data_IF_239013933179
#
_entry.id   IF_239013933179
#
_cell.length_a   1.000
_cell.length_b   1.000
_cell.length_c   1.000
_cell.angle_alpha   90.00
_cell.angle_beta   90.00
_cell.angle_gamma   90.00
#
_symmetry.space_group_name_H-M   'P 1'
#
loop_
_entity.id
_entity.type
_entity.pdbx_description
1 polymer ?
#
# COMPACT_ATOMS: atom_id res chain seq x y z
N UNK A 1 29.69 -4.33 -22.19
CA UNK A 1 29.40 -4.85 -20.82
C UNK A 1 28.58 -3.89 -19.63
N UNK A 2 27.45 -3.73 -19.67
CA UNK A 2 27.12 -2.69 -18.70
C UNK A 2 26.35 -3.34 -17.35
N UNK A 3 27.81 -3.15 -16.45
CA UNK A 3 28.02 -3.78 -15.17
C UNK A 3 28.17 -2.27 -14.27
N UNK A 4 26.58 -2.35 -13.78
CA UNK A 4 26.23 -1.44 -12.72
C UNK A 4 24.80 -2.09 -12.65
N UNK A 5 24.37 -2.80 -11.99
CA UNK A 5 22.76 -3.60 -11.75
C UNK A 5 22.50 -2.59 -10.71
N UNK A 6 21.76 -1.00 -10.25
CA UNK A 6 21.57 -0.26 -9.14
C UNK A 6 20.10 -1.00 -9.16
N UNK A 7 19.54 -1.24 -7.85
CA UNK A 7 18.34 -1.63 -7.55
C UNK A 7 17.26 -0.68 -7.16
N UNK A 8 16.29 -0.91 -7.54
CA UNK A 8 15.03 0.49 -8.02
C UNK A 8 13.52 -0.34 -7.77
N UNK A 9 12.86 0.21 -6.95
CA UNK A 9 11.81 -0.63 -6.48
C UNK A 9 10.90 0.21 -7.30
N UNK A 10 9.75 -0.19 -7.68
CA UNK A 10 8.54 0.27 -9.09
C UNK A 10 7.45 -0.17 -7.88
N UNK A 11 6.75 0.61 -6.56
CA UNK A 11 5.51 0.52 -6.14
C UNK A 11 4.34 0.97 -6.72
N UNK A 12 2.85 -0.05 -7.06
CA UNK A 12 1.90 0.27 -7.75
C UNK A 12 0.78 0.29 -6.53
N UNK A 13 -0.31 0.87 -6.53
CA UNK A 13 -1.71 0.64 -5.63
C UNK A 13 -2.52 0.67 -6.80
N UNK A 14 -3.91 0.10 -6.19
CA UNK A 14 -5.28 0.58 -6.62
C UNK A 14 -5.84 1.93 -6.54
N UNK A 15 -5.96 2.69 -5.44
CA UNK A 15 -6.17 3.73 -5.23
C UNK A 15 -6.10 4.94 -4.76
N UNK A 16 -6.79 6.10 -4.76
CA UNK A 16 -6.31 7.35 -4.08
C UNK A 16 -5.93 7.30 -2.66
N UNK A 17 -6.58 6.58 -1.98
CA UNK A 17 -6.59 6.71 -0.73
C UNK A 17 -5.48 5.79 -0.49
N UNK A 18 -5.14 4.92 -0.55
CA UNK A 18 -3.75 3.40 -1.04
C UNK A 18 -2.72 4.33 -0.92
N UNK A 19 -2.56 5.47 -2.14
CA UNK A 19 -1.37 6.21 -2.73
C UNK A 19 -1.31 6.97 -1.31
N UNK A 20 -2.59 7.40 -0.62
CA UNK A 20 -1.84 8.67 0.30
C UNK A 20 -1.29 7.72 0.98
N UNK A 21 -1.84 7.06 1.96
CA UNK A 21 -1.29 5.96 2.67
C UNK A 21 -0.08 5.07 2.66
N UNK A 22 0.36 5.02 1.82
CA UNK A 22 1.31 3.82 1.17
C UNK A 22 2.92 4.94 0.91
N UNK A 23 2.17 6.49 0.59
CA UNK A 23 2.99 7.52 0.31
C UNK A 23 3.67 7.66 1.85
N UNK A 24 2.88 7.78 2.91
CA UNK A 24 3.08 7.74 4.38
C UNK A 24 4.12 6.97 5.20
N UNK A 25 3.69 5.39 4.75
CA UNK A 25 4.56 4.22 5.12
C UNK A 25 5.58 4.46 4.47
N UNK A 26 5.77 4.65 3.22
CA UNK A 26 7.24 4.35 2.40
C UNK A 26 8.53 5.95 2.91
N UNK A 27 7.55 7.29 3.40
CA UNK A 27 8.27 8.17 3.96
C UNK A 27 8.72 7.85 5.50
N UNK A 28 8.17 7.10 6.31
CA UNK A 28 8.31 6.47 7.53
C UNK A 28 9.45 5.59 7.75
N UNK A 29 9.15 4.69 6.51
CA UNK A 29 10.17 3.94 6.24
C UNK A 29 11.55 4.51 6.39
N UNK A 30 11.68 5.31 4.95
CA UNK A 30 13.06 5.90 5.06
C UNK A 30 13.45 6.97 6.00
N UNK A 31 12.90 7.57 6.64
CA UNK A 31 12.91 8.03 7.98
C UNK A 31 13.75 6.79 9.07
N UNK A 32 13.56 5.78 9.20
CA UNK A 32 14.52 4.27 10.16
C UNK A 32 15.21 4.12 9.22
N UNK A 33 15.05 4.36 8.34
CA UNK A 33 16.18 3.52 6.91
C UNK A 33 17.50 3.98 6.97
N UNK A 34 19.06 3.16 6.91
CA UNK A 34 20.47 3.49 6.79
C UNK A 34 20.74 3.43 5.52
N UNK A 35 19.68 2.53 4.98
CA UNK A 35 19.82 2.17 3.24
C UNK A 35 18.93 3.55 2.64
N UNK A 36 20.29 3.61 1.39
CA UNK A 36 19.79 4.30 0.03
C UNK A 36 18.83 3.48 -1.08
N UNK A 37 17.54 3.42 -0.48
CA UNK A 37 16.63 2.68 -1.53
C UNK A 37 16.21 3.74 -2.64
N UNK A 38 16.56 3.44 -3.65
CA UNK A 38 15.82 4.03 -4.85
C UNK A 38 14.27 3.53 -5.02
N UNK A 39 13.30 4.42 -4.64
CA UNK A 39 11.87 3.74 -5.35
C UNK A 39 11.39 5.13 -6.38
N UNK A 40 10.27 4.37 -6.69
CA UNK A 40 9.07 5.25 -7.65
C UNK A 40 7.71 4.76 -6.77
N UNK A 41 7.54 5.44 -6.57
CA UNK A 41 5.95 5.18 -6.30
C UNK A 41 4.83 5.94 -4.56
N UNK A 42 4.20 5.58 -4.63
CA UNK A 42 3.27 4.46 -4.76
C UNK A 42 2.21 5.59 -6.15
N UNK A 43 2.32 4.36 -7.30
CA UNK A 43 1.72 4.72 -8.41
C UNK A 43 0.37 4.09 -8.77
N UNK A 44 -0.58 4.85 -8.26
CA UNK A 44 -2.35 5.08 -8.37
C UNK A 44 -2.60 4.01 -9.58
N UNK A 45 -3.13 3.15 -9.99
CA UNK A 45 -3.56 2.43 -10.89
C UNK A 45 -4.85 2.64 -11.46
N UNK A 46 -5.85 3.72 -10.36
CA UNK A 46 -7.24 4.00 -10.78
C UNK A 46 -8.11 2.86 -10.56
N UNK A 47 -8.51 2.44 -10.30
CA UNK A 47 -8.81 0.98 -9.77
C UNK A 47 -8.84 -0.57 -9.61
N UNK A 48 -9.17 -1.25 -9.62
CA UNK A 48 -9.09 -2.90 -9.33
C UNK A 48 -8.78 -3.72 -10.69
N UNK A 49 -9.95 -2.59 -11.85
CA UNK A 49 -9.65 -3.42 -13.06
C UNK A 49 -8.51 -2.54 -13.62
N UNK A 50 -7.77 -2.20 -13.55
CA UNK A 50 -6.70 -1.68 -13.65
C UNK A 50 -5.48 -1.87 -13.31
N UNK A 51 -5.24 -2.72 -12.35
CA UNK A 51 -3.95 -3.23 -11.40
C UNK A 51 -3.82 -4.69 -12.27
N UNK A 52 -4.34 -5.18 -13.30
CA UNK A 52 -3.22 -6.03 -14.12
C UNK A 52 -2.49 -5.51 -15.42
N UNK A 53 -3.65 -4.67 -16.18
CA UNK A 53 -2.74 -4.33 -17.67
C UNK A 53 -1.53 -3.28 -16.85
N UNK A 54 -1.91 -1.93 -16.24
CA UNK A 54 -1.50 -0.77 -16.03
C UNK A 54 -0.35 -1.22 -15.29
N UNK A 55 0.41 -2.16 -14.45
CA UNK A 55 1.65 -2.17 -13.61
C UNK A 55 2.47 -2.50 -15.04
N UNK A 56 1.87 -3.70 -16.21
CA UNK A 56 2.64 -3.89 -17.07
C UNK A 56 3.24 -2.70 -18.29
N UNK A 57 2.15 -2.35 -18.34
CA UNK A 57 2.46 -1.10 -19.67
C UNK A 57 3.31 -0.28 -18.53
N UNK A 58 3.31 -0.06 -17.70
CA UNK A 58 4.05 0.95 -17.24
C UNK A 58 5.35 0.82 -17.28
N UNK A 59 5.73 -0.64 -16.56
CA UNK A 59 7.25 -1.40 -16.35
C UNK A 59 7.44 -1.25 -18.06
N UNK A 60 7.13 -2.07 -19.00
CA UNK A 60 7.00 -2.38 -20.36
C UNK A 60 7.75 -0.49 -21.31
N UNK A 61 6.60 0.20 -20.76
CA UNK A 61 6.97 1.76 -21.88
C UNK A 61 7.79 2.78 -21.42
N UNK A 62 8.21 2.74 -19.59
CA UNK A 62 8.88 3.22 -18.94
C UNK A 62 10.57 2.85 -18.75
N UNK A 63 10.04 1.80 -17.68
CA UNK A 63 11.53 1.80 -16.52
C UNK A 63 12.31 0.37 -17.56
N UNK A 64 11.39 -0.02 -18.37
CA UNK A 64 12.12 -1.00 -19.25
C UNK A 64 12.60 -0.71 -20.81
N UNK A 65 12.33 0.51 -20.91
CA UNK A 65 12.69 1.22 -22.71
C UNK A 65 13.23 2.27 -22.54
N UNK A 66 12.82 3.14 -21.72
CA UNK A 66 13.57 4.56 -21.30
C UNK A 66 15.21 4.52 -21.29
N UNK A 67 16.17 4.81 -21.79
CA UNK A 67 17.44 5.14 -21.52
C UNK A 67 17.83 5.54 -19.82
N UNK A 68 17.23 6.36 -19.14
CA UNK A 68 17.72 6.89 -18.12
C UNK A 68 17.54 5.61 -17.24
N UNK A 69 16.57 4.80 -17.62
CA UNK A 69 16.49 3.21 -16.60
C UNK A 69 17.56 2.56 -16.45
N UNK A 70 17.96 2.48 -18.38
CA UNK A 70 19.07 0.95 -18.59
C UNK A 70 19.93 0.17 -17.10
N UNK A 71 20.63 1.40 -16.37
CA UNK A 71 21.28 0.49 -15.41
C UNK A 71 20.52 -0.10 -14.08
N UNK A 72 19.07 0.00 -14.16
CA UNK A 72 18.55 -0.34 -12.81
C UNK A 72 18.27 -1.92 -13.31
N UNK A 73 17.98 -2.98 -12.51
CA UNK A 73 17.13 -3.83 -11.95
C UNK A 73 16.01 -3.45 -11.13
N UNK A 74 15.06 -3.90 -11.11
CA UNK A 74 14.01 -3.71 -10.41
C UNK A 74 12.80 -4.92 -9.54
N UNK A 75 12.68 -4.31 -8.45
CA UNK A 75 11.66 -5.39 -7.67
C UNK A 75 10.00 -4.55 -7.77
N UNK A 76 9.04 -5.04 -8.57
CA UNK A 76 7.63 -4.75 -8.54
C UNK A 76 7.12 -4.58 -6.86
N UNK A 77 6.49 -3.65 -6.49
CA UNK A 77 5.56 -4.04 -5.50
C UNK A 77 3.87 -4.05 -6.61
N UNK A 78 2.95 -4.75 -6.07
CA UNK A 78 1.89 -4.35 -6.17
C UNK A 78 0.73 -4.27 -4.97
N UNK A 79 0.43 -3.50 -4.31
CA UNK A 79 -0.61 -3.48 -2.87
C UNK A 79 -2.29 -3.42 -4.10
N UNK A 80 -2.72 -4.22 -3.17
CA UNK A 80 -4.83 -4.16 -4.05
C UNK A 80 -4.90 -5.22 -2.47
N UNK A 81 -6.68 -5.15 -2.65
CA UNK A 81 -7.25 -5.37 -1.94
C UNK A 81 -7.94 -7.34 -2.27
N UNK A 82 -7.67 -8.01 -1.12
CA UNK A 82 -8.33 -9.11 -1.63
C UNK A 82 -9.36 -9.34 -0.41
N UNK A 83 -10.61 -8.83 -1.85
CA UNK A 83 -12.02 -8.83 -1.97
C UNK A 83 -12.21 -10.53 -2.36
N UNK A 84 -12.51 -11.28 -1.49
CA UNK A 84 -13.40 -12.68 -1.70
C UNK A 84 -14.81 -12.66 -1.76
N UNK A 85 -15.68 -11.26 -2.04
CA UNK A 85 -16.63 -11.75 -2.09
C UNK A 85 -17.38 -11.70 -3.61
N UNK A 86 -18.46 -13.14 -3.45
CA UNK A 86 -18.66 -13.60 -4.96
C UNK A 86 -19.69 -12.36 -5.59
N UNK A 87 -19.60 -11.83 -4.92
CA UNK A 87 -20.75 -10.44 -5.86
C UNK A 87 -20.15 -9.08 -6.41
N UNK A 88 -18.93 -9.20 -6.62
CA UNK A 88 -18.38 -7.72 -7.26
C UNK A 88 -18.68 -7.68 -8.72
N UNK A 89 -19.33 -6.96 -9.58
CA UNK A 89 -19.99 -7.39 -11.05
C UNK A 89 -18.51 -6.61 -11.94
N UNK A 90 -17.30 -6.69 -11.17
CA UNK A 90 -16.13 -6.24 -11.90
C UNK A 90 -15.01 -7.62 -11.15
N UNK A 91 -14.53 -8.07 -11.92
CA UNK A 91 -13.42 -9.02 -11.34
C UNK A 91 -12.65 -8.58 -10.61
N UNK A 92 -12.45 -8.59 -9.45
CA UNK A 92 -11.67 -8.22 -8.13
C UNK A 92 -10.19 -8.64 -9.12
N UNK A 93 -9.32 -7.58 -8.81
CA UNK A 93 -7.72 -8.36 -8.86
C UNK A 93 -7.47 -8.80 -7.81
N UNK A 94 -7.41 -10.56 -8.10
CA UNK A 94 -7.19 -11.63 -7.19
C UNK A 94 -5.74 -12.24 -7.17
N UNK A 95 -5.63 -13.09 -6.48
CA UNK A 95 -4.37 -13.96 -6.64
C UNK A 95 -3.81 -14.35 -7.89
N UNK A 96 -5.29 -14.62 -8.61
CA UNK A 96 -4.87 -15.27 -10.09
C UNK A 96 -4.38 -13.98 -10.96
N UNK A 97 -4.86 -12.89 -10.81
CA UNK A 97 -4.25 -12.21 -11.69
C UNK A 97 -2.97 -11.59 -11.42
N UNK A 98 -2.74 -11.27 -9.82
CA UNK A 98 -1.38 -11.14 -9.58
C UNK A 98 -0.23 -12.22 -10.51
N UNK A 99 -0.64 -13.60 -10.33
CA UNK A 99 0.15 -14.42 -10.71
C UNK A 99 0.46 -14.15 -11.91
N UNK A 100 -1.04 -13.77 -13.07
CA UNK A 100 -0.63 -13.19 -14.26
C UNK A 100 0.51 -12.28 -14.61
N UNK A 101 0.32 -11.46 -13.62
CA UNK A 101 0.97 -10.03 -13.43
C UNK A 101 2.40 -10.29 -13.75
N UNK A 102 3.02 -11.04 -12.35
CA UNK A 102 4.41 -11.39 -11.83
C UNK A 102 4.78 -12.11 -13.37
N UNK A 103 4.09 -13.25 -13.88
CA UNK A 103 4.66 -14.34 -14.83
C UNK A 103 4.71 -13.06 -16.35
N UNK A 104 4.07 -12.12 -16.50
CA UNK A 104 4.49 -11.41 -17.73
C UNK A 104 5.09 -10.37 -17.28
N UNK A 105 6.05 -10.15 -15.90
CA UNK A 105 7.40 -8.96 -15.86
C UNK A 105 8.10 -10.15 -15.71
N UNK A 106 8.12 -11.17 -14.76
CA UNK A 106 9.58 -11.78 -14.49
C UNK A 106 10.40 -12.40 -15.64
N UNK A 107 9.61 -12.70 -16.96
CA UNK A 107 9.88 -12.94 -18.29
C UNK A 107 11.37 -12.12 -18.87
N UNK A 108 11.59 -10.69 -18.13
CA UNK A 108 12.16 -9.31 -18.17
C UNK A 108 13.16 -10.00 -17.45
N UNK A 109 14.94 -9.93 -17.73
CA UNK A 109 15.87 -10.13 -16.69
C UNK A 109 16.50 -9.20 -15.83
N UNK A 110 15.39 -7.88 -16.31
CA UNK A 110 16.10 -6.78 -15.59
C UNK A 110 14.69 -6.93 -14.44
N UNK A 111 13.96 -7.37 -14.22
CA UNK A 111 13.07 -7.52 -13.09
C UNK A 111 13.42 -8.70 -12.52
N UNK A 112 13.79 -8.36 -11.42
CA UNK A 112 14.12 -9.66 -9.99
C UNK A 112 13.06 -10.12 -9.66
N UNK A 113 12.48 -9.54 -9.39
CA UNK A 113 11.10 -9.83 -8.49
C UNK A 113 9.36 -8.99 -8.69
N UNK A 114 8.49 -9.65 -8.20
CA UNK A 114 7.51 -9.08 -8.03
C UNK A 114 6.34 -9.79 -6.90
N UNK A 115 6.52 -8.71 -6.24
CA UNK A 115 5.94 -8.58 -4.73
C UNK A 115 4.21 -8.58 -4.51
N UNK A 116 3.54 -8.98 -4.26
CA UNK A 116 1.93 -8.34 -3.11
C UNK A 116 2.59 -7.61 -2.39
N UNK A 117 1.00 -6.95 -2.24
CA UNK A 117 1.25 -6.21 -1.11
C UNK A 117 0.14 -6.41 -0.79
N UNK A 118 -0.72 -7.44 0.57
CA UNK A 118 -1.85 -7.89 0.19
C UNK A 118 -2.63 -7.17 1.37
N UNK A 119 -3.79 -6.31 1.06
CA UNK A 119 -4.61 -5.44 1.84
C UNK A 119 -5.61 -6.68 2.08
N UNK A 120 -5.67 -6.91 3.51
CA UNK A 120 -6.66 -8.33 3.16
C UNK A 120 -8.43 -7.82 3.15
N UNK A 121 -8.70 -6.52 3.44
CA UNK A 121 -10.08 -6.18 2.61
C UNK A 121 -9.85 -4.82 2.12
N UNK A 122 -9.91 -3.85 2.72
CA UNK A 122 -9.62 -2.52 2.25
C UNK A 122 -8.52 -2.02 3.53
N UNK A 123 -7.89 -0.79 2.49
CA UNK A 123 -6.99 0.08 3.25
C UNK A 123 -7.55 0.48 4.63
N UNK A 124 -8.84 1.05 4.57
CA UNK A 124 -9.25 1.85 5.76
C UNK A 124 -9.31 -0.06 7.15
N UNK A 125 -9.17 -0.58 6.66
CA UNK A 125 -9.14 -2.07 7.82
C UNK A 125 -7.86 -1.64 8.69
N UNK A 126 -6.61 -1.14 7.74
CA UNK A 126 -5.51 -0.73 8.43
C UNK A 126 -5.40 0.49 9.24
N UNK A 127 -6.40 1.57 8.88
CA UNK A 127 -6.38 2.25 9.68
C UNK A 127 -6.60 2.41 10.96
N UNK A 128 -8.10 1.33 11.20
CA UNK A 128 -8.40 0.51 12.91
C UNK A 128 -7.57 0.12 13.49
N UNK A 129 -6.76 -0.46 12.81
CA UNK A 129 -5.17 -0.51 13.48
C UNK A 129 -5.11 0.10 14.94
N UNK A 130 -4.88 1.56 14.36
CA UNK A 130 -4.52 2.52 15.45
C UNK A 130 -5.80 3.22 15.53
N UNK A 131 -7.07 2.49 16.44
CA UNK A 131 -8.22 3.33 16.71
C UNK A 131 -8.04 4.42 17.59
N UNK A 132 -6.92 4.61 18.49
CA UNK A 132 -6.49 6.01 19.30
C UNK A 132 -6.19 7.22 18.06
N UNK A 133 -5.70 7.12 16.62
CA UNK A 133 -5.06 7.85 16.49
C UNK A 133 -6.75 8.51 16.10
N UNK A 134 -7.34 7.46 14.86
CA UNK A 134 -9.22 7.69 14.67
C UNK A 134 -9.82 8.73 15.47
N UNK A 135 -9.75 8.49 16.62
CA UNK A 135 -10.47 8.93 17.82
C UNK A 135 -9.87 10.31 17.75
N UNK A 136 -8.66 10.35 18.44
CA UNK A 136 -7.88 11.33 18.51
C UNK A 136 -7.97 12.89 17.01
N UNK A 137 -8.06 11.85 16.27
CA UNK A 137 -8.73 12.88 14.69
C UNK A 137 -9.90 13.41 14.57
N UNK A 138 -10.60 12.68 15.40
CA UNK A 138 -11.85 12.88 15.30
C UNK A 138 -12.21 14.25 16.32
N UNK A 139 -11.63 13.99 17.26
CA UNK A 139 -11.80 14.66 18.75
C UNK A 139 -10.78 14.52 19.65
N UNK A 140 -9.76 15.54 19.68
CA UNK A 140 -8.35 15.47 19.99
C UNK A 140 -8.51 15.05 21.77
N UNK A 141 -9.19 15.42 22.53
CA UNK A 141 -9.45 15.46 23.93
C UNK A 141 -10.26 13.80 24.37
N UNK A 142 -10.16 13.20 23.72
CA UNK A 142 -10.78 11.98 23.59
C UNK A 142 -9.74 10.98 24.41
N UNK A 143 -10.11 10.58 25.68
CA UNK A 143 -9.64 9.73 26.26
C UNK A 143 -9.54 8.52 26.66
N UNK A 144 -10.96 7.73 25.50
CA UNK A 144 -11.21 6.54 25.56
C UNK A 144 -12.41 5.98 26.18
N UNK A 145 -12.93 5.05 26.25
CA UNK A 145 -12.71 3.93 25.65
C UNK A 145 -12.35 3.65 24.41
N UNK A 146 -11.30 3.52 23.46
CA UNK A 146 -11.23 3.37 21.54
C UNK A 146 -12.16 1.82 21.92
N UNK A 147 -13.31 2.26 21.49
CA UNK A 147 -13.82 1.14 20.71
C UNK A 147 -14.09 0.67 19.32
N UNK A 148 -13.72 -0.38 19.03
CA UNK A 148 -14.06 -0.48 17.56
C UNK A 148 -15.48 -0.65 17.00
N UNK A 149 -15.70 0.33 15.87
CA UNK A 149 -16.97 0.96 15.59
C UNK A 149 -17.81 -0.18 14.68
N UNK A 150 -19.05 -0.33 14.74
CA UNK A 150 -19.87 -1.88 14.26
C UNK A 150 -19.40 -1.47 13.40
N UNK A 151 -19.45 -2.59 12.14
CA UNK A 151 -19.44 -2.60 10.63
C UNK A 151 -19.20 -3.85 9.71
N UNK A 152 -19.67 -4.00 8.17
CA UNK A 152 -19.43 -5.25 7.85
C UNK A 152 -17.93 -5.11 7.70
N UNK A 153 -16.98 -4.00 7.23
CA UNK A 153 -15.95 -3.75 7.00
C UNK A 153 -15.48 -2.42 7.25
N UNK A 154 -13.91 -2.44 7.09
CA UNK A 154 -12.99 -0.68 7.53
C UNK A 154 -13.79 0.30 7.05
N UNK A 155 -14.51 0.40 6.12
CA UNK A 155 -14.98 1.61 5.40
C UNK A 155 -16.26 2.30 6.11
N UNK A 156 -17.34 0.72 6.22
CA UNK A 156 -18.64 1.29 7.02
C UNK A 156 -18.37 1.92 8.65
N UNK A 157 -17.17 0.44 9.56
CA UNK A 157 -16.77 1.35 10.60
C UNK A 157 -16.88 3.07 10.98
N UNK A 158 -15.73 2.92 10.44
CA UNK A 158 -14.76 4.17 9.98
C UNK A 158 -16.04 5.18 9.67
N UNK A 159 -17.02 5.26 8.77
CA UNK A 159 -18.16 5.86 8.43
C UNK A 159 -18.97 6.14 9.49
N UNK A 160 -19.32 4.77 10.34
CA UNK A 160 -20.28 5.37 11.62
C UNK A 160 -19.67 5.59 12.71
N UNK A 161 -18.34 5.81 12.86
CA UNK A 161 -17.81 6.61 13.60
C UNK A 161 -17.64 8.24 13.55
N UNK A 162 -17.25 8.28 12.30
CA UNK A 162 -17.37 9.97 11.81
C UNK A 162 -19.14 10.28 11.92
N UNK A 163 -19.82 9.41 11.69
CA UNK A 163 -21.37 9.78 12.06
C UNK A 163 -21.47 10.62 13.32
N UNK A 164 -20.76 9.88 14.29
CA UNK A 164 -21.18 9.91 15.88
C UNK A 164 -20.72 11.50 16.52
N UNK A 165 -19.44 12.00 15.81
CA UNK A 165 -18.74 13.17 14.88
C UNK A 165 -19.21 14.32 14.77
N UNK A 166 -20.56 14.18 14.07
CA UNK A 166 -21.25 15.04 12.84
C UNK A 166 -20.21 15.10 12.20
N UNK A 167 -19.41 14.19 11.86
CA UNK A 167 -18.46 13.94 10.10
C UNK A 167 -19.05 13.20 9.18
N UNK A 168 -18.10 13.03 8.39
CA UNK A 168 -18.16 12.32 7.03
C UNK A 168 -17.16 12.01 6.78
N UNK A 169 -16.95 10.38 6.49
CA UNK A 169 -15.81 10.35 5.83
C UNK A 169 -16.07 10.17 4.63
N UNK A 170 -14.61 10.85 3.68
CA UNK A 170 -15.02 10.46 2.07
C UNK A 170 -13.44 9.83 2.08
N UNK A 171 -13.17 9.12 1.29
CA UNK A 171 -12.36 8.20 0.57
C UNK A 171 -11.56 9.18 -0.24
N UNK A 172 -10.16 9.07 -1.07
CA UNK A 172 -9.35 9.82 -1.40
C UNK A 172 -9.00 10.96 -0.85
N UNK A 173 -8.42 12.21 -1.74
CA UNK A 173 -7.80 13.49 -1.06
C UNK A 173 -8.25 13.37 0.36
N UNK A 174 -9.50 13.83 0.90
CA UNK A 174 -9.66 13.97 1.91
C UNK A 174 -9.53 13.35 3.27
N UNK A 175 -8.82 11.91 2.75
CA UNK A 175 -8.70 11.43 3.96
C UNK A 175 -7.09 11.65 4.59
N UNK A 176 -6.22 12.41 3.64
CA UNK A 176 -5.02 12.75 4.07
C UNK A 176 -4.53 13.44 5.60
N UNK A 177 -5.75 13.85 6.38
CA UNK A 177 -5.39 14.37 7.60
C UNK A 177 -5.71 13.34 8.46
N UNK A 178 -6.60 12.31 8.26
CA UNK A 178 -6.79 11.18 8.71
C UNK A 178 -5.72 10.48 9.12
N UNK A 179 -4.86 10.32 8.04
CA UNK A 179 -3.76 9.22 8.16
C UNK A 179 -2.46 10.14 8.49
N UNK A 180 -2.76 11.63 8.12
CA UNK A 180 -1.78 11.83 8.83
C UNK A 180 -1.50 11.80 10.05
N UNK A 181 -2.27 11.29 11.50
CA UNK A 181 -2.95 11.26 12.58
C UNK A 181 -2.70 9.93 12.92
N UNK A 182 -2.37 8.77 12.33
CA UNK A 182 -2.13 7.58 12.55
C UNK A 182 -0.95 7.15 12.88
N UNK A 183 -0.55 6.43 13.79
CA UNK A 183 0.22 6.12 14.32
C UNK A 183 0.82 4.76 13.43
N UNK A 184 1.71 4.89 12.61
CA UNK A 184 2.11 3.84 11.66
C UNK A 184 3.17 3.16 11.98
N UNK A 185 3.59 3.19 13.16
CA UNK A 185 4.43 1.67 13.92
C UNK A 185 3.31 0.83 14.17
N UNK A 186 2.76 0.99 14.93
CA UNK A 186 1.90 0.62 15.10
C UNK A 186 0.81 -0.47 13.96
N UNK A 187 0.30 0.60 12.96
CA UNK A 187 -0.06 -0.22 11.84
C UNK A 187 1.13 -1.40 11.57
N UNK A 188 2.23 -0.94 10.90
CA UNK A 188 3.24 -1.65 10.32
C UNK A 188 3.55 -3.04 11.10
N UNK A 189 3.15 -3.08 12.62
CA UNK A 189 3.53 -3.94 13.34
C UNK A 189 2.47 -5.59 13.03
N UNK A 190 1.09 -4.47 13.29
CA UNK A 190 -0.04 -5.41 12.87
C UNK A 190 0.52 -6.11 11.68
N UNK A 191 0.29 -5.50 10.39
CA UNK A 191 0.00 -6.14 8.99
C UNK A 191 1.73 -6.25 8.63
N UNK A 192 2.88 -6.65 9.37
CA UNK A 192 4.16 -7.02 9.62
C UNK A 192 4.03 -8.47 8.32
N UNK A 193 3.38 -9.25 8.44
CA UNK A 193 3.43 -10.08 6.59
C UNK A 193 3.43 -9.88 5.43
N UNK A 194 2.18 -8.96 5.48
CA UNK A 194 1.67 -7.72 4.45
C UNK A 194 3.07 -6.77 3.48
N UNK A 195 3.75 -6.36 4.53
CA UNK A 195 4.64 -5.64 4.30
C UNK A 195 6.10 -5.69 4.18
N UNK A 196 6.40 -7.28 4.75
CA UNK A 196 7.90 -8.09 5.22
C UNK A 196 8.59 -7.67 4.15
N UNK A 197 8.54 -8.04 3.15
CA UNK A 197 9.80 -7.45 2.25
C UNK A 197 10.33 -6.35 1.58
N UNK A 198 8.95 -5.46 1.97
CA UNK A 198 9.31 -3.79 1.59
C UNK A 198 10.30 -3.68 3.03
N UNK A 199 9.82 -4.17 4.21
CA UNK A 199 10.85 -3.74 5.52
C UNK A 199 12.09 -4.51 5.03
N UNK A 200 12.43 -5.68 4.79
CA UNK A 200 13.39 -6.09 4.76
C UNK A 200 14.57 -5.19 3.48
N UNK A 201 13.96 -4.94 2.63
CA UNK A 201 14.19 -3.91 1.31
C UNK A 201 15.18 -2.35 2.46
N UNK A 202 14.02 -2.23 2.57
CA UNK A 202 14.67 -0.83 3.90
C UNK A 202 15.65 -1.72 4.69
N UNK A 203 15.74 -2.71 5.31
CA UNK A 203 16.55 -3.21 6.28
C UNK A 203 16.33 -2.44 8.10
N UNK A 204 14.76 -2.50 8.10
CA UNK A 204 13.84 -1.86 9.25
C UNK A 204 13.14 -3.05 9.90
N UNK A 205 13.30 -4.35 9.44
CA UNK A 205 12.24 -4.89 9.83
C UNK A 205 12.34 -5.79 11.20
N UNK A 206 13.13 -5.42 11.66
CA UNK A 206 13.37 -5.98 13.44
C UNK A 206 13.26 -4.82 14.12
N UNK A 207 13.03 -3.95 13.47
CA UNK A 207 12.10 -2.71 14.29
C UNK A 207 10.96 -3.15 14.56
N UNK A 208 9.85 -4.07 13.63
CA UNK A 208 8.40 -3.97 13.63
C UNK A 208 8.39 -6.19 14.17
N UNK A 209 9.46 -6.88 14.35
CA UNK A 209 9.12 -7.96 14.79
C UNK A 209 9.00 -7.69 15.63
N UNK A 210 7.47 -8.09 16.44
CA UNK A 210 7.38 -8.30 17.91
C UNK A 210 6.47 -9.39 17.80
#
# INVERSE_FOLDING_TARGET
MIKSNEHMIVFFCEGITDQIFFKKVLNYLYSLSSKKVVIEGPLNVRGAGKCRDKPIKVMENIYLKRNEFKKYCFTVFIAFDIDVSEFSPKPPFDEKEFEYVKKALIKYKRIKDVSPIKVEKMIEDWFLDDLEGVYKYLDKNYKGPFKIPKGKDGFHKISELFKKYRKVYTKGDSCEHLINCLDLEIIIRKRFESLQKLLEIFGVEDNFKK
#
